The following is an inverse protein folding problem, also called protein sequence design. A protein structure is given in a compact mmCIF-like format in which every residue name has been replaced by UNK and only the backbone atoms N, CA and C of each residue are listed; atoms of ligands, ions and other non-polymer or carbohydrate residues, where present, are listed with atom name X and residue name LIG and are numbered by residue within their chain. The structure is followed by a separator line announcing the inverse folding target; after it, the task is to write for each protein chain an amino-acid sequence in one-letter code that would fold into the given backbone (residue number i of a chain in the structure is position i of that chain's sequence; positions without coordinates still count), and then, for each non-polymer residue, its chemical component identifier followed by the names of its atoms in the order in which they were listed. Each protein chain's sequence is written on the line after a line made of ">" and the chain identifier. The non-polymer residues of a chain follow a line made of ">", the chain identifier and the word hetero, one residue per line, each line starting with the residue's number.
data_IF_698515597551
#
_entry.id   IF_698515597551
#
_cell.length_a   1.000
_cell.length_b   1.000
_cell.length_c   1.000
_cell.angle_alpha   90.00
_cell.angle_beta   90.00
_cell.angle_gamma   90.00
#
_symmetry.space_group_name_H-M   'P 1'
#
loop_
_entity.id
_entity.type
_entity.pdbx_description
1 polymer ?
#
# COMPACT_ATOMS: atom_id res chain seq x y z
N UNK A 1 -10.09 24.08 0.01
CA UNK A 1 -8.80 23.29 0.54
C UNK A 1 -8.97 23.92 1.85
N UNK A 2 -9.12 22.23 2.67
CA UNK A 2 -9.35 22.32 3.88
C UNK A 2 -7.43 22.04 5.05
N UNK A 3 -7.27 23.27 5.82
CA UNK A 3 -5.77 22.83 6.25
C UNK A 3 -6.43 22.39 7.15
N UNK A 4 -5.64 20.67 7.50
CA UNK A 4 -5.87 19.95 8.39
C UNK A 4 -4.41 20.65 9.22
N UNK A 5 -4.48 19.77 10.64
CA UNK A 5 -3.29 20.22 11.69
C UNK A 5 -2.56 18.31 11.30
N UNK A 6 -1.27 18.86 11.37
CA UNK A 6 -0.58 17.38 11.26
C UNK A 6 -0.60 17.04 12.40
N UNK A 7 -0.86 15.63 12.98
CA UNK A 7 -1.59 15.21 14.30
C UNK A 7 -0.21 15.08 15.04
N UNK A 8 1.26 14.92 14.23
CA UNK A 8 2.46 14.52 15.29
C UNK A 8 3.33 16.47 15.24
N UNK A 9 3.32 17.30 14.02
CA UNK A 9 3.92 18.76 14.57
C UNK A 9 3.11 19.50 14.92
N UNK A 10 1.72 19.40 14.58
CA UNK A 10 0.83 21.02 14.73
C UNK A 10 0.52 21.49 13.77
N UNK A 11 1.25 21.25 12.80
CA UNK A 11 1.37 22.44 11.51
C UNK A 11 0.25 22.44 10.54
N UNK A 12 -0.06 23.17 9.98
CA UNK A 12 -1.15 23.41 9.14
C UNK A 12 -0.45 22.53 7.70
N UNK A 13 -1.27 21.70 7.14
CA UNK A 13 -1.02 20.93 5.95
C UNK A 13 -2.09 21.02 4.94
N UNK A 14 -2.04 20.96 3.85
CA UNK A 14 -3.08 20.79 2.65
C UNK A 14 -3.83 19.02 3.26
N UNK A 15 -5.06 19.26 2.80
CA UNK A 15 -5.72 17.80 3.38
C UNK A 15 -5.21 16.71 2.17
N UNK A 16 -4.82 17.46 1.02
CA UNK A 16 -4.44 16.48 -0.11
C UNK A 16 -2.76 16.16 -0.35
N UNK A 17 -2.14 16.79 0.99
CA UNK A 17 -0.78 16.38 1.07
C UNK A 17 -0.32 14.55 1.84
N UNK A 18 0.30 14.41 1.02
CA UNK A 18 1.02 12.64 0.94
C UNK A 18 1.72 12.58 2.00
N UNK A 19 2.42 13.85 2.58
CA UNK A 19 3.23 13.78 3.62
C UNK A 19 3.43 15.44 4.03
N UNK A 20 3.75 15.31 5.52
CA UNK A 20 3.81 16.48 5.74
C UNK A 20 5.31 17.14 6.09
N UNK A 21 5.47 18.70 5.25
CA UNK A 21 6.59 18.75 4.80
C UNK A 21 7.67 19.75 5.69
N UNK A 22 6.94 19.66 7.28
CA UNK A 22 7.71 19.85 8.38
C UNK A 22 7.99 18.57 9.24
N UNK A 23 7.38 18.01 9.43
CA UNK A 23 8.06 16.70 9.59
C UNK A 23 8.56 15.17 9.00
N UNK A 24 7.73 15.24 8.39
CA UNK A 24 7.69 14.36 7.10
C UNK A 24 6.53 12.91 7.54
N UNK A 25 5.57 13.28 8.62
CA UNK A 25 4.45 12.22 8.46
C UNK A 25 3.77 11.69 7.63
N UNK A 26 3.45 10.72 7.17
CA UNK A 26 2.43 10.58 6.18
C UNK A 26 1.03 10.69 6.37
N UNK A 27 0.44 11.78 6.32
CA UNK A 27 -0.92 12.10 6.36
C UNK A 27 -1.86 10.73 5.33
N UNK A 28 -1.30 10.82 4.16
CA UNK A 28 -2.00 9.61 3.05
C UNK A 28 -1.68 7.89 3.74
N UNK A 29 -1.91 7.31 4.42
CA UNK A 29 -1.89 5.86 4.31
C UNK A 29 -2.08 5.14 3.32
N UNK A 30 -1.28 5.54 2.07
CA UNK A 30 -1.21 4.24 0.98
C UNK A 30 -0.37 3.22 2.17
N UNK A 31 -0.81 1.70 1.79
CA UNK A 31 0.58 0.73 2.33
C UNK A 31 1.84 1.03 2.27
N UNK A 32 2.54 0.94 3.33
CA UNK A 32 3.94 1.73 3.06
C UNK A 32 4.07 -0.15 3.58
N UNK A 33 5.46 -0.80 2.64
CA UNK A 33 6.12 -1.94 2.59
C UNK A 33 6.56 -1.92 3.95
N UNK A 34 6.04 -3.19 4.66
CA UNK A 34 6.54 -3.26 6.20
C UNK A 34 8.05 -3.89 6.33
N UNK A 35 8.93 -4.22 4.94
CA UNK A 35 10.52 -4.37 4.71
C UNK A 35 11.25 -3.12 4.41
N UNK A 36 11.03 -2.24 3.59
CA UNK A 36 11.31 -1.36 3.32
C UNK A 36 11.08 -0.11 3.50
N UNK A 37 9.55 0.22 4.15
CA UNK A 37 9.11 1.70 4.18
C UNK A 37 8.89 2.05 2.89
N UNK A 38 9.00 1.80 1.41
CA UNK A 38 8.64 2.15 0.18
C UNK A 38 6.94 2.48 0.01
N UNK A 39 6.58 3.33 -0.27
CA UNK A 39 4.99 3.39 -0.86
C UNK A 39 4.85 3.63 -2.17
N UNK A 40 5.90 2.77 -2.57
CA UNK A 40 5.93 2.00 -4.34
C UNK A 40 5.44 0.41 -4.03
N UNK A 41 4.31 0.54 -3.96
CA UNK A 41 3.21 -0.97 -3.64
C UNK A 41 2.23 -1.50 -4.72
N UNK A 42 2.72 -2.30 -5.75
CA UNK A 42 1.31 -2.24 -6.40
C UNK A 42 0.27 -3.54 -6.24
N UNK A 43 -1.19 -3.52 -5.70
CA UNK A 43 -1.97 -4.23 -6.11
C UNK A 43 -1.78 -5.52 -6.96
N UNK A 44 -1.30 -6.95 -6.51
CA UNK A 44 -0.95 -8.07 -7.59
C UNK A 44 -2.60 -8.21 -7.87
N UNK A 45 -2.41 -7.70 -9.39
CA UNK A 45 -3.06 -7.90 -10.54
C UNK A 45 -4.03 -8.94 -10.05
N UNK A 46 -5.38 -9.53 -10.46
CA UNK A 46 -5.92 -10.51 -10.14
C UNK A 46 -5.83 -11.68 -11.28
N UNK A 47 -4.88 -11.41 -12.48
CA UNK A 47 -4.46 -12.41 -13.52
C UNK A 47 -3.62 -13.39 -12.88
N UNK A 48 -2.64 -12.98 -12.31
CA UNK A 48 -1.86 -14.53 -11.26
C UNK A 48 -3.31 -15.03 -10.44
N UNK A 49 -3.93 -14.67 -9.89
CA UNK A 49 -5.11 -15.68 -9.04
C UNK A 49 -5.75 -16.24 -9.89
N UNK A 50 -6.10 -15.70 -11.34
CA UNK A 50 -6.83 -16.54 -12.41
C UNK A 50 -6.19 -17.23 -13.04
N UNK A 51 -5.26 -17.42 -13.33
CA UNK A 51 -4.01 -18.25 -13.96
C UNK A 51 -4.03 -20.02 -12.91
N UNK A 52 -4.10 -19.37 -11.82
CA UNK A 52 -3.73 -20.45 -11.27
C UNK A 52 -5.45 -21.17 -10.73
N UNK A 53 -6.63 -20.42 -10.80
CA UNK A 53 -7.88 -21.25 -10.95
C UNK A 53 -8.17 -21.88 -12.25
N UNK A 54 -8.05 -21.67 -13.22
CA UNK A 54 -7.93 -21.74 -14.66
C UNK A 54 -7.14 -22.99 -14.72
N UNK A 55 -6.04 -23.43 -14.31
CA UNK A 55 -5.13 -24.48 -14.23
C UNK A 55 -5.43 -25.75 -13.62
N UNK A 56 -5.90 -25.30 -12.48
CA UNK A 56 -5.90 -26.54 -11.59
C UNK A 56 -7.63 -26.98 -10.90
N UNK A 57 -8.54 -26.17 -11.13
CA UNK A 57 -9.67 -26.92 -10.55
C UNK A 57 -9.90 -26.00 -9.77
N UNK A 58 -11.37 -26.42 -8.98
CA UNK A 58 -11.81 -25.67 -8.21
C UNK A 58 -11.36 -26.14 -6.59
N UNK A 59 -10.45 -26.63 -6.72
CA UNK A 59 -9.76 -27.30 -5.10
C UNK A 59 -8.43 -26.14 -4.81
N UNK A 60 -8.46 -25.09 -5.71
CA UNK A 60 -7.17 -24.54 -5.08
C UNK A 60 -7.83 -23.33 -4.65
N UNK A 61 -8.73 -22.98 -4.00
CA UNK A 61 -9.66 -21.52 -3.13
C UNK A 61 -8.48 -21.33 -1.67
N UNK A 62 -7.96 -22.01 -1.53
CA UNK A 62 -7.07 -21.69 -0.43
C UNK A 62 -5.53 -21.25 -0.45
N UNK A 63 -5.47 -19.94 -0.05
CA UNK A 63 -3.65 -19.94 -0.14
C UNK A 63 -3.04 -18.50 -0.94
N UNK A 64 -3.72 -17.45 -1.49
CA UNK A 64 -3.36 -16.12 -1.50
C UNK A 64 -3.90 -15.32 -1.07
N UNK A 65 -3.25 -14.26 0.47
CA UNK A 65 -3.34 -13.69 0.76
C UNK A 65 -2.84 -12.68 1.02
N UNK A 66 -2.20 -12.46 0.14
CA UNK A 66 -0.68 -11.36 -0.41
C UNK A 66 -1.42 -10.37 -1.21
N UNK A 67 -2.08 -9.40 -0.92
CA UNK A 67 -3.05 -8.09 -2.00
C UNK A 67 -1.96 -7.47 -2.58
N UNK A 68 -0.60 -7.13 -2.30
CA UNK A 68 0.34 -6.02 -2.43
C UNK A 68 1.42 -6.82 -2.49
N UNK A 69 2.50 -6.12 -3.82
CA UNK A 69 3.90 -6.65 -4.14
C UNK A 69 4.72 -5.33 -3.94
N UNK A 70 5.41 -5.25 -3.12
CA UNK A 70 6.32 -3.97 -3.27
C UNK A 70 7.16 -4.05 -4.49
N UNK A 71 7.78 -3.00 -5.16
CA UNK A 71 8.36 -2.78 -6.19
C UNK A 71 9.81 -2.59 -6.09
N UNK A 72 10.28 -2.15 -4.67
CA UNK A 72 11.49 -1.24 -4.47
C UNK A 72 12.32 -2.89 -3.80
N UNK A 73 11.45 -3.74 -2.80
CA UNK A 73 11.83 -5.07 -2.24
C UNK A 73 11.68 -6.44 -2.34
N UNK A 74 10.55 -6.44 -3.89
CA UNK A 74 9.66 -7.49 -4.03
C UNK A 74 9.08 -7.88 -3.14
N UNK A 75 8.86 -7.64 -1.48
CA UNK A 75 8.05 -8.51 -0.52
C UNK A 75 6.24 -7.91 -0.79
N UNK A 76 5.94 -9.32 -0.57
CA UNK A 76 4.90 -9.50 -0.90
C UNK A 76 3.63 -9.80 0.83
N UNK A 77 2.48 -8.99 0.35
CA UNK A 77 1.78 -9.07 1.72
C UNK A 77 0.39 -8.71 1.27
#
# INVERSE_FOLDING_TARGET
>A
MALIKCPECGNEVSDTAQSCPKCGYALHKTPACPKCGSYNVQPISNASKVAGVVAFGIFSAHNVVSHYKCKDCGHKF
#
